data_IF_782045010136
#
_entry.id   IF_782045010136
#
_cell.length_a   1.000
_cell.length_b   1.000
_cell.length_c   1.000
_cell.angle_alpha   90.00
_cell.angle_beta   90.00
_cell.angle_gamma   90.00
#
_symmetry.space_group_name_H-M   'P 1'
#
loop_
_entity.id
_entity.type
_entity.pdbx_description
1 polymer ?
#
# COMPACT_ATOMS: atom_id res chain seq x y z
N UNK A 1 10.44 3.76 9.36
CA UNK A 1 10.73 4.62 10.24
C UNK A 1 12.10 5.51 10.17
N UNK A 2 12.06 6.92 10.14
CA UNK A 2 13.64 6.95 10.26
C UNK A 2 14.40 6.89 11.43
N UNK A 3 15.77 7.36 12.03
CA UNK A 3 16.26 7.07 12.88
C UNK A 3 15.67 8.04 13.43
N UNK A 4 15.34 9.16 13.05
CA UNK A 4 14.96 10.01 14.54
C UNK A 4 13.84 9.68 14.76
N UNK A 5 12.77 9.03 14.44
CA UNK A 5 11.30 8.21 14.73
C UNK A 5 11.90 7.65 15.63
N UNK A 6 12.58 6.22 15.41
CA UNK A 6 13.46 5.59 16.11
C UNK A 6 14.04 5.73 17.58
N UNK A 7 14.74 6.58 17.35
CA UNK A 7 15.40 7.31 19.06
C UNK A 7 14.25 7.83 19.56
N UNK A 8 13.24 8.79 19.25
CA UNK A 8 12.17 8.98 19.60
C UNK A 8 11.46 8.33 20.03
N UNK A 9 10.94 7.08 19.37
CA UNK A 9 10.19 5.76 19.97
C UNK A 9 10.77 5.45 21.25
N UNK A 10 12.23 5.06 21.03
CA UNK A 10 13.23 4.72 22.17
C UNK A 10 12.29 5.53 23.08
N UNK A 11 12.81 6.53 23.29
CA UNK A 11 12.95 7.36 24.49
C UNK A 11 11.27 7.80 24.72
N UNK A 12 10.59 7.53 24.01
CA UNK A 12 9.45 7.43 24.59
C UNK A 12 8.84 6.67 25.43
N UNK A 13 9.40 5.30 24.86
CA UNK A 13 9.16 3.92 25.43
C UNK A 13 9.62 3.84 27.04
N UNK A 14 10.96 5.07 26.85
CA UNK A 14 11.55 4.59 28.64
C UNK A 14 11.18 5.46 29.38
N UNK A 15 10.49 6.86 28.73
CA UNK A 15 9.84 7.81 29.65
C UNK A 15 8.87 6.87 29.96
N UNK A 16 7.89 6.05 29.17
CA UNK A 16 7.16 5.46 29.56
C UNK A 16 7.10 4.52 30.66
N UNK A 17 7.93 3.19 30.37
CA UNK A 17 8.41 2.54 31.28
C UNK A 17 9.01 3.27 32.68
N UNK A 18 9.96 4.38 33.08
CA UNK A 18 10.42 5.12 34.05
C UNK A 18 8.71 5.36 34.80
N UNK A 19 7.67 6.00 33.93
CA UNK A 19 6.56 6.75 34.95
C UNK A 19 5.70 5.53 35.34
N UNK A 20 5.73 4.45 34.63
CA UNK A 20 5.09 3.49 34.43
C UNK A 20 4.87 2.83 35.68
N UNK A 21 3.78 1.97 36.50
CA UNK A 21 3.13 1.24 37.66
C UNK A 21 3.43 0.36 37.28
N UNK A 22 4.59 -1.02 38.20
CA UNK A 22 4.61 -2.58 38.00
C UNK A 22 3.50 -3.30 37.39
N UNK A 23 3.45 -3.54 36.19
CA UNK A 23 2.21 -4.67 36.14
C UNK A 23 1.90 -5.68 36.72
N UNK A 24 0.91 -6.27 36.77
CA UNK A 24 0.63 -7.62 37.42
C UNK A 24 1.86 -8.67 36.84
N UNK A 25 2.10 -8.78 35.80
CA UNK A 25 3.44 -9.54 35.18
C UNK A 25 4.42 -9.31 35.85
N UNK A 26 4.82 -8.20 36.02
CA UNK A 26 6.18 -7.75 36.57
C UNK A 26 5.82 -8.16 37.74
N UNK A 27 4.99 -7.36 38.87
CA UNK A 27 4.90 -8.18 40.20
C UNK A 27 4.77 -9.97 40.13
N UNK A 28 4.45 -10.52 39.56
CA UNK A 28 4.16 -12.36 39.75
C UNK A 28 5.70 -12.86 39.55
N UNK A 29 6.44 -11.72 38.30
CA UNK A 29 7.57 -12.44 37.99
C UNK A 29 8.58 -11.86 39.16
N UNK A 30 8.41 -10.70 39.95
CA UNK A 30 9.21 -10.77 41.16
C UNK A 30 9.13 -11.27 42.66
N UNK A 31 7.92 -12.54 42.14
CA UNK A 31 7.34 -13.21 43.18
C UNK A 31 8.01 -14.48 43.08
N UNK A 32 8.13 -14.81 41.31
CA UNK A 32 8.36 -16.00 41.18
C UNK A 32 10.12 -16.24 41.56
N UNK A 33 10.74 -15.27 41.45
CA UNK A 33 12.33 -15.06 41.44
C UNK A 33 12.25 -15.17 42.87
N UNK A 34 11.75 -14.90 43.40
CA UNK A 34 12.09 -14.70 45.07
C UNK A 34 11.54 -16.04 45.44
N UNK A 35 10.48 -16.52 45.01
CA UNK A 35 10.14 -18.29 45.31
C UNK A 35 11.46 -19.27 44.95
N UNK A 36 11.99 -19.23 43.67
CA UNK A 36 12.83 -19.85 43.13
C UNK A 36 14.34 -19.94 43.73
N UNK A 37 14.89 -18.11 44.42
CA UNK A 37 15.77 -18.28 45.10
C UNK A 37 15.66 -18.76 46.53
N UNK A 38 14.34 -18.71 47.33
CA UNK A 38 14.32 -19.53 48.82
C UNK A 38 14.23 -20.72 48.18
N UNK A 39 13.33 -21.48 46.95
CA UNK A 39 13.91 -23.48 47.37
C UNK A 39 15.44 -23.60 47.01
N UNK A 40 16.51 -22.50 45.90
CA UNK A 40 17.63 -23.66 46.00
C UNK A 40 18.38 -22.91 47.21
N UNK A 41 17.63 -22.23 48.34
CA UNK A 41 18.30 -22.02 49.31
C UNK A 41 17.96 -23.00 50.21
N UNK A 42 16.40 -23.78 50.75
CA UNK A 42 16.23 -24.64 51.20
C UNK A 42 16.88 -26.33 50.67
N UNK A 43 17.56 -26.14 49.46
CA UNK A 43 17.92 -27.33 48.53
C UNK A 43 19.45 -27.33 49.05
N UNK A 44 20.25 -26.37 49.47
CA UNK A 44 21.50 -26.48 49.87
C UNK A 44 21.22 -26.38 51.71
N UNK A 45 20.42 -26.30 52.17
CA UNK A 45 20.48 -26.38 53.82
C UNK A 45 19.33 -27.83 54.02
N UNK A 46 19.31 -28.27 52.59
CA UNK A 46 18.70 -29.99 53.26
C UNK A 46 17.26 -30.23 53.72
N UNK A 47 16.38 -29.34 53.93
CA UNK A 47 15.03 -29.16 54.07
C UNK A 47 13.96 -29.72 52.91
N UNK A 48 13.04 -30.04 53.09
CA UNK A 48 11.85 -31.04 52.08
C UNK A 48 11.32 -29.78 51.66
N UNK A 49 10.98 -29.79 50.30
CA UNK A 49 10.80 -28.69 49.43
C UNK A 49 8.91 -28.86 49.02
N UNK A 50 8.58 -29.89 49.94
CA UNK A 50 7.48 -30.17 49.22
C UNK A 50 5.81 -29.01 49.52
N UNK A 51 5.97 -28.16 50.34
CA UNK A 51 4.97 -27.23 50.79
C UNK A 51 5.22 -25.98 49.85
N UNK A 52 6.57 -25.96 48.85
CA UNK A 52 6.61 -24.69 47.89
C UNK A 52 6.58 -25.16 46.28
N UNK A 53 6.39 -26.32 46.53
CA UNK A 53 5.84 -26.80 45.01
C UNK A 53 4.51 -26.87 44.60
N UNK A 54 4.04 -26.90 45.25
CA UNK A 54 2.44 -26.63 45.31
C UNK A 54 1.98 -25.01 44.92
N UNK A 55 2.86 -24.39 45.91
CA UNK A 55 2.41 -22.53 45.39
C UNK A 55 2.92 -22.26 43.96
N UNK A 56 4.57 -22.51 43.43
CA UNK A 56 5.22 -22.30 42.30
C UNK A 56 3.87 -23.19 40.58
N UNK A 57 2.52 -22.71 40.70
CA UNK A 57 2.49 -22.48 39.71
C UNK A 57 3.01 -22.44 38.53
N UNK A 58 1.93 -22.16 37.49
CA UNK A 58 2.91 -21.77 36.29
C UNK A 58 3.44 -20.35 36.67
N UNK A 59 5.26 -21.01 35.90
CA UNK A 59 5.91 -19.80 36.44
C UNK A 59 5.88 -18.62 35.19
N UNK A 60 6.00 -17.65 35.30
CA UNK A 60 6.17 -16.26 33.96
C UNK A 60 6.87 -16.65 33.12
N UNK A 61 8.30 -17.20 33.27
CA UNK A 61 8.81 -17.82 32.64
C UNK A 61 8.54 -19.24 31.41
N UNK A 62 7.91 -19.72 31.91
CA UNK A 62 7.16 -20.82 31.14
C UNK A 62 5.91 -20.27 30.41
N UNK A 63 5.49 -19.05 30.94
CA UNK A 63 4.98 -18.46 29.96
C UNK A 63 5.22 -17.66 29.02
N UNK A 64 6.11 -17.50 29.12
CA UNK A 64 7.20 -16.67 27.91
C UNK A 64 7.77 -17.41 26.87
N UNK A 65 8.25 -18.79 27.34
CA UNK A 65 8.06 -19.84 26.41
C UNK A 65 7.22 -20.38 25.45
N UNK A 66 6.08 -20.26 26.24
CA UNK A 66 4.99 -20.92 25.29
C UNK A 66 4.33 -19.80 24.65
N UNK A 67 4.96 -18.42 24.86
CA UNK A 67 4.12 -17.71 23.63
C UNK A 67 5.18 -17.42 22.61
N UNK A 68 6.36 -17.68 22.87
CA UNK A 68 7.70 -17.96 22.00
C UNK A 68 7.51 -18.84 20.91
N UNK A 69 7.08 -20.38 21.84
CA UNK A 69 6.69 -21.18 20.72
C UNK A 69 5.68 -21.07 20.00
N UNK A 70 4.50 -20.54 20.28
CA UNK A 70 3.15 -20.10 19.36
C UNK A 70 3.61 -19.15 18.69
N UNK A 71 4.25 -18.02 19.31
CA UNK A 71 4.74 -16.47 17.83
C UNK A 71 5.40 -17.70 17.00
N UNK A 72 6.54 -18.29 16.76
CA UNK A 72 6.98 -19.36 15.93
C UNK A 72 6.44 -19.95 14.98
N UNK A 73 5.59 -20.74 15.92
CA UNK A 73 4.11 -21.77 14.87
C UNK A 73 3.52 -20.76 14.14
N UNK A 74 2.89 -19.30 14.62
CA UNK A 74 2.25 -18.44 13.85
C UNK A 74 3.31 -18.03 12.87
N UNK A 75 4.60 -17.54 13.02
CA UNK A 75 5.49 -17.47 12.02
C UNK A 75 5.63 -18.54 10.99
N UNK A 76 5.85 -19.37 11.33
CA UNK A 76 5.67 -20.59 10.36
C UNK A 76 4.41 -21.02 9.36
N UNK A 77 3.35 -20.97 9.98
CA UNK A 77 2.14 -20.71 9.59
C UNK A 77 1.67 -19.52 8.30
N UNK A 78 1.94 -18.56 8.80
CA UNK A 78 1.39 -16.94 7.93
C UNK A 78 2.56 -16.16 7.75
N UNK A 79 3.99 -16.98 7.99
CA UNK A 79 4.93 -15.76 7.08
C UNK A 79 5.18 -14.85 7.28
N UNK A 80 4.84 -13.97 8.15
CA UNK A 80 4.79 -12.27 8.12
C UNK A 80 5.46 -11.69 7.61
N UNK A 81 5.80 -10.81 6.65
CA UNK A 81 6.28 -10.34 5.69
C UNK A 81 6.84 -10.77 4.71
N UNK A 82 6.82 -12.23 4.35
CA UNK A 82 7.16 -12.81 3.24
C UNK A 82 6.73 -12.06 1.68
N UNK A 83 5.65 -11.95 1.86
CA UNK A 83 4.79 -10.95 0.63
C UNK A 83 5.40 -9.31 0.41
N UNK A 84 5.59 -8.85 1.49
CA UNK A 84 6.23 -7.88 1.22
C UNK A 84 7.45 -7.86 0.27
N UNK A 85 8.40 -8.68 1.15
CA UNK A 85 9.71 -8.60 0.39
C UNK A 85 9.64 -9.59 -1.04
N UNK A 86 8.93 -10.75 -1.68
CA UNK A 86 8.46 -11.39 -2.36
C UNK A 86 8.15 -10.61 -3.28
N UNK A 87 7.40 -9.31 -3.43
CA UNK A 87 6.62 -8.17 -4.34
C UNK A 87 7.35 -7.20 -4.62
N UNK A 88 8.51 -6.57 -3.93
CA UNK A 88 9.19 -6.29 -4.07
C UNK A 88 10.32 -6.06 -5.04
N UNK A 89 9.98 -7.08 -5.82
CA UNK A 89 11.00 -6.74 -7.21
C UNK A 89 10.54 -5.71 -7.97
N UNK A 90 11.29 -4.72 -8.11
CA UNK A 90 11.14 -3.49 -8.39
C UNK A 90 11.54 -3.54 -9.40
N UNK A 91 11.33 -4.84 -10.62
CA UNK A 91 11.11 -5.02 -12.07
C UNK A 91 9.29 -5.06 -12.45
N UNK A 92 8.42 -5.92 -11.05
CA UNK A 92 7.15 -5.87 -11.41
C UNK A 92 6.36 -4.35 -12.22
N UNK A 93 7.05 -3.84 -12.73
CA UNK A 93 5.72 -2.25 -12.69
C UNK A 93 3.74 -2.53 -13.08
N UNK A 94 3.76 -4.07 -13.47
CA UNK A 94 2.35 -3.79 -13.84
C UNK A 94 1.80 -4.56 -12.28
N UNK A 95 2.02 -5.13 -11.34
CA UNK A 95 2.07 -5.38 -9.92
C UNK A 95 1.42 -4.19 -9.20
N UNK A 96 0.52 -4.22 -8.59
CA UNK A 96 -0.33 -3.17 -8.07
C UNK A 96 0.34 -3.35 -6.11
N UNK A 97 1.12 -4.48 -6.33
CA UNK A 97 1.34 -4.98 -4.53
C UNK A 97 2.68 -4.88 -4.39
N UNK A 98 3.55 -4.18 -5.49
CA UNK A 98 4.85 -4.05 -5.69
C UNK A 98 5.56 -3.40 -4.48
N UNK A 99 4.78 -2.31 -4.14
CA UNK A 99 5.27 -0.91 -3.17
C UNK A 99 3.84 -0.77 -2.26
N UNK A 100 3.75 -0.98 -1.65
CA UNK A 100 2.48 -1.42 -0.40
C UNK A 100 2.47 0.14 0.42
N UNK A 101 4.15 0.04 0.95
CA UNK A 101 3.85 1.49 1.98
C UNK A 101 4.09 2.82 0.73
N UNK A 102 3.78 3.05 -0.89
CA UNK A 102 3.57 3.90 -1.00
C UNK A 102 2.71 4.19 -1.98
N UNK A 103 1.91 5.46 -2.64
CA UNK A 103 0.56 5.52 -3.09
C UNK A 103 1.72 5.36 -5.03
N UNK A 104 0.84 4.61 -5.39
CA UNK A 104 1.00 3.92 -6.83
C UNK A 104 -0.37 4.87 -7.40
N UNK A 105 0.23 5.22 -8.88
CA UNK A 105 -0.60 5.84 -10.05
C UNK A 105 -0.86 5.25 -11.06
N UNK A 106 -1.48 4.74 -12.42
CA UNK A 106 -1.52 4.11 -13.06
C UNK A 106 -1.45 5.11 -14.46
N UNK A 107 -0.11 4.41 -15.06
CA UNK A 107 0.01 5.32 -16.42
C UNK A 107 0.00 4.29 -17.48
N UNK A 108 -0.32 4.74 -18.95
CA UNK A 108 -0.97 4.09 -20.28
C UNK A 108 -0.52 4.51 -21.16
N UNK A 109 0.21 3.73 -22.20
CA UNK A 109 0.30 4.12 -23.36
C UNK A 109 -0.98 4.07 -24.50
N UNK A 110 -1.95 5.05 -24.85
CA UNK A 110 -3.06 4.52 -25.40
C UNK A 110 -2.34 4.70 -27.40
N UNK A 111 -3.23 3.79 -27.69
CA UNK A 111 -2.96 4.12 -28.88
C UNK A 111 -4.50 4.65 -29.74
N UNK A 112 -3.56 5.89 -30.38
CA UNK A 112 -5.15 6.68 -30.76
C UNK A 112 -4.83 6.73 -32.62
N UNK A 113 -6.36 6.89 -32.33
CA UNK A 113 -6.60 6.61 -34.45
C UNK A 113 -6.70 5.64 -34.95
N UNK A 114 -7.53 4.80 -34.60
CA UNK A 114 -8.37 4.07 -35.51
C UNK A 114 -7.60 2.64 -36.30
N UNK A 115 -6.35 2.19 -36.20
CA UNK A 115 -5.42 1.63 -36.65
C UNK A 115 -4.32 1.84 -36.21
N UNK A 116 -3.61 0.98 -34.98
CA UNK A 116 -2.65 0.54 -34.97
C UNK A 116 -0.86 1.40 -35.25
N UNK A 117 -0.96 2.57 -35.65
CA UNK A 117 0.26 3.51 -36.34
C UNK A 117 0.96 4.73 -35.07
N UNK A 118 -0.21 4.84 -34.00
CA UNK A 118 0.89 5.69 -33.37
C UNK A 118 0.23 5.20 -32.10
N UNK A 119 1.26 5.19 -30.71
CA UNK A 119 1.35 4.92 -29.04
C UNK A 119 1.61 6.16 -28.94
N UNK A 120 0.78 6.34 -27.97
CA UNK A 120 0.65 7.70 -26.84
C UNK A 120 2.60 7.46 -26.43
N UNK A 121 3.01 8.80 -26.24
CA UNK A 121 3.97 8.98 -25.16
C UNK A 121 3.37 8.12 -23.56
N UNK A 122 3.91 7.92 -22.49
CA UNK A 122 3.60 7.57 -21.13
C UNK A 122 2.40 8.87 -20.82
N UNK A 123 1.32 8.35 -20.56
CA UNK A 123 0.25 9.46 -19.75
C UNK A 123 -0.65 8.69 -19.04
N UNK A 124 -1.23 9.66 -18.37
CA UNK A 124 -2.29 9.43 -17.19
C UNK A 124 -3.90 8.78 -18.33
N UNK A 125 -4.38 7.89 -17.99
CA UNK A 125 -5.02 7.56 -18.16
C UNK A 125 -6.35 8.93 -18.97
N UNK A 126 -6.99 8.91 -20.45
CA UNK A 126 -7.96 9.95 -20.89
C UNK A 126 -8.36 9.51 -21.73
N UNK A 127 -9.53 10.54 -22.07
CA UNK A 127 -10.69 10.08 -22.82
C UNK A 127 -11.13 11.07 -23.28
N UNK A 128 -12.07 11.34 -24.40
CA UNK A 128 -12.98 12.13 -24.82
C UNK A 128 -14.16 12.28 -24.28
N UNK A 129 -14.55 13.78 -24.00
CA UNK A 129 -15.71 13.82 -22.99
C UNK A 129 -17.04 13.96 -24.39
N UNK A 130 -18.15 13.21 -24.09
CA UNK A 130 -18.99 12.93 -24.65
C UNK A 130 -20.34 13.88 -24.32
N UNK A 131 -20.97 14.54 -25.29
CA UNK A 131 -22.39 15.32 -25.10
C UNK A 131 -23.39 14.79 -23.68
N UNK A 132 -23.84 15.37 -23.25
CA UNK A 132 -24.55 14.38 -22.10
C UNK A 132 -24.23 13.68 -21.15
N UNK A 133 -23.00 13.29 -20.62
CA UNK A 133 -21.88 13.06 -19.52
C UNK A 133 -21.91 14.15 -18.90
N UNK A 134 -21.60 13.98 -17.67
CA UNK A 134 -20.27 14.69 -16.59
C UNK A 134 -19.06 14.53 -16.68
N UNK A 135 -17.86 15.85 -16.27
CA UNK A 135 -16.36 15.46 -16.64
C UNK A 135 -16.40 14.14 -15.54
N UNK A 136 -17.03 14.05 -14.41
CA UNK A 136 -16.70 12.91 -13.52
C UNK A 136 -16.94 11.33 -14.59
N UNK A 137 -18.46 11.54 -14.57
CA UNK A 137 -18.98 9.93 -15.52
C UNK A 137 -18.00 9.79 -16.78
N UNK A 138 -17.19 11.19 -17.28
CA UNK A 138 -16.14 10.94 -18.37
C UNK A 138 -14.51 10.01 -17.78
N UNK A 139 -14.92 10.32 -16.40
CA UNK A 139 -13.82 9.84 -16.24
C UNK A 139 -13.89 7.70 -15.70
N UNK A 140 -15.22 7.88 -14.96
CA UNK A 140 -15.87 6.80 -14.39
C UNK A 140 -15.74 6.30 -15.84
N UNK A 141 -16.33 6.29 -17.07
CA UNK A 141 -16.72 5.61 -18.10
C UNK A 141 -14.46 5.28 -18.84
N UNK A 142 -13.67 6.76 -18.45
CA UNK A 142 -12.47 6.42 -19.00
C UNK A 142 -11.71 4.94 -18.51
N UNK A 143 -11.68 4.88 -16.87
CA UNK A 143 -11.89 3.75 -16.17
C UNK A 143 -11.90 2.31 -16.21
N UNK A 144 -13.38 2.03 -16.93
CA UNK A 144 -14.14 1.18 -17.15
C UNK A 144 -13.86 0.65 -18.40
N UNK A 145 -13.74 1.45 -19.76
CA UNK A 145 -13.43 1.06 -21.34
C UNK A 145 -11.73 0.37 -20.96
N UNK A 146 -11.02 1.16 -20.25
CA UNK A 146 -9.97 0.88 -20.21
C UNK A 146 -9.17 -0.24 -19.48
N UNK A 147 -9.77 -0.91 -18.26
CA UNK A 147 -9.90 -2.06 -17.77
C UNK A 147 -10.25 -3.12 -18.89
N UNK A 148 -11.42 -3.17 -19.86
CA UNK A 148 -12.27 -3.82 -20.51
C UNK A 148 -12.80 -5.55 -19.93
N UNK A 149 -12.88 -5.12 -18.66
CA UNK A 149 -13.76 -5.62 -17.50
C UNK A 149 -14.20 -4.98 -16.63
N UNK A 150 -15.76 -5.66 -16.52
CA UNK A 150 -16.88 -5.09 -15.60
C UNK A 150 -16.62 -4.91 -14.15
N UNK A 151 -15.53 -5.70 -13.88
CA UNK A 151 -15.80 -6.09 -12.22
C UNK A 151 -14.59 -4.63 -11.66
N UNK A 152 -13.67 -3.73 -11.90
CA UNK A 152 -13.09 -2.77 -11.62
C UNK A 152 -13.74 -1.87 -10.69
N UNK A 153 -14.16 -1.95 -9.60
CA UNK A 153 -14.75 -0.72 -8.85
C UNK A 153 -13.48 0.11 -8.44
N UNK A 154 -14.02 1.40 -9.17
CA UNK A 154 -13.38 2.80 -8.70
C UNK A 154 -13.87 3.85 -8.02
N UNK A 155 -13.49 4.55 -6.96
CA UNK A 155 -14.11 5.34 -6.14
C UNK A 155 -13.12 6.94 -6.95
N UNK A 156 -14.14 6.99 -7.49
CA UNK A 156 -14.17 8.90 -7.75
C UNK A 156 -14.00 9.81 -6.39
N UNK A 157 -12.50 10.62 -5.96
CA UNK A 157 -12.88 11.67 -5.41
C UNK A 157 -13.45 12.70 -5.38
N UNK A 158 -14.71 12.82 -5.58
CA UNK A 158 -15.72 14.14 -5.24
C UNK A 158 -15.57 14.70 -7.18
N UNK A 159 -16.38 15.72 -7.60
CA UNK A 159 -17.28 16.24 -8.47
C UNK A 159 -16.34 17.01 -9.18
N UNK A 160 -15.47 17.65 -8.80
CA UNK A 160 -14.26 18.62 -8.89
C UNK A 160 -13.18 17.79 -9.49
N UNK A 161 -11.92 18.50 -10.80
CA UNK A 161 -11.23 18.27 -10.59
C UNK A 161 -10.23 19.07 -9.99
N UNK A 162 -8.96 18.28 -9.79
CA UNK A 162 -7.75 18.80 -9.34
C UNK A 162 -6.95 19.39 -9.85
N UNK A 163 -6.80 19.06 -11.13
CA UNK A 163 -5.91 19.93 -11.95
C UNK A 163 -6.48 20.37 -13.28
N UNK A 164 -6.36 21.25 -14.46
CA UNK A 164 -6.38 20.82 -15.79
C UNK A 164 -4.47 21.31 -16.57
N UNK A 165 -4.60 20.81 -17.64
CA UNK A 165 -3.62 20.58 -18.24
C UNK A 165 -4.18 21.22 -19.73
N UNK A 166 -3.68 22.72 -20.49
CA UNK A 166 -4.20 22.82 -21.69
C UNK A 166 -2.61 22.86 -22.66
N UNK A 167 -3.13 22.44 -23.71
CA UNK A 167 -2.47 22.52 -24.70
C UNK A 167 -3.13 22.59 -26.19
N UNK A 168 -1.98 23.34 -26.93
CA UNK A 168 -2.47 23.71 -28.74
C UNK A 168 -2.22 23.17 -29.11
N UNK A 169 -3.04 22.56 -30.37
CA UNK A 169 -2.69 21.25 -31.54
C UNK A 169 -1.33 22.03 -32.18
N UNK A 170 -0.58 21.79 -32.88
CA UNK A 170 0.11 21.81 -34.03
C UNK A 170 -0.76 21.84 -35.19
N UNK A 171 -0.48 23.22 -36.17
CA UNK A 171 -1.66 23.15 -37.15
C UNK A 171 -2.01 22.15 -38.31
N UNK A 172 -1.33 21.26 -38.55
CA UNK A 172 -1.91 20.12 -39.05
C UNK A 172 -2.61 19.62 -38.79
N UNK A 173 -2.82 19.18 -37.12
CA UNK A 173 -3.87 18.39 -36.43
C UNK A 173 -5.27 19.49 -36.04
N UNK A 174 -4.76 20.48 -35.78
CA UNK A 174 -5.58 21.74 -35.52
C UNK A 174 -6.76 21.60 -36.90
N UNK A 175 -6.20 21.40 -38.49
CA UNK A 175 -6.68 21.45 -39.65
C UNK A 175 -7.61 20.65 -39.39
N UNK A 176 -7.38 18.86 -39.45
CA UNK A 176 -8.13 17.82 -39.60
C UNK A 176 -9.28 17.82 -38.26
N UNK A 177 -8.93 17.91 -36.90
CA UNK A 177 -9.96 18.44 -35.88
C UNK A 177 -11.01 19.12 -35.98
N UNK A 178 -10.61 20.38 -36.60
CA UNK A 178 -10.89 21.53 -36.75
C UNK A 178 -11.44 22.37 -35.00
N UNK A 179 -10.33 21.80 -34.34
CA UNK A 179 -9.87 22.03 -33.03
C UNK A 179 -8.76 23.21 -32.82
N UNK A 180 -8.46 24.34 -31.89
CA UNK A 180 -7.20 24.27 -31.73
C UNK A 180 -6.11 24.06 -30.84
N UNK A 181 -6.72 23.11 -29.85
CA UNK A 181 -5.67 22.22 -28.83
C UNK A 181 -7.40 21.27 -28.07
N UNK A 182 -6.27 21.02 -26.91
CA UNK A 182 -7.29 20.42 -25.62
C UNK A 182 -7.12 20.87 -24.27
N UNK A 183 -8.07 20.35 -23.81
CA UNK A 183 -8.11 20.66 -22.09
C UNK A 183 -8.40 19.52 -21.40
N UNK A 184 -7.15 19.18 -20.96
CA UNK A 184 -7.67 17.63 -19.90
C UNK A 184 -7.75 18.21 -18.31
N UNK A 185 -8.59 17.59 -18.13
CA UNK A 185 -8.99 17.59 -16.32
C UNK A 185 -8.39 16.62 -15.64
N UNK A 186 -7.58 16.47 -14.51
CA UNK A 186 -7.74 15.62 -14.00
C UNK A 186 -8.09 15.51 -12.66
N UNK A 187 -9.26 13.97 -12.42
CA UNK A 187 -9.86 13.32 -11.00
C UNK A 187 -8.87 12.35 -10.55
N UNK A 188 -8.90 12.52 -8.94
CA UNK A 188 -8.80 11.27 -8.64
C UNK A 188 -9.54 10.04 -8.47
N UNK A 189 -8.91 9.13 -8.60
CA UNK A 189 -9.73 7.30 -8.40
C UNK A 189 -8.78 6.48 -7.97
N UNK A 190 -9.81 6.22 -6.55
CA UNK A 190 -9.12 4.31 -5.64
C UNK A 190 -9.25 3.98 -6.32
N UNK A 191 -8.76 2.65 -6.61
CA UNK A 191 -8.87 1.52 -6.88
C UNK A 191 -9.47 0.56 -5.68
N UNK A 192 -11.04 0.82 -5.93
CA UNK A 192 -11.31 -0.59 -4.53
C UNK A 192 -11.18 -1.58 -4.43
N UNK A 193 -10.99 -2.48 -3.60
CA UNK A 193 -10.44 -3.82 -3.26
C UNK A 193 -12.26 -4.77 -3.98
N UNK A 194 -12.31 -5.51 -4.91
CA UNK A 194 -12.98 -6.17 -5.69
C UNK A 194 -13.46 -6.80 -4.38
N UNK A 195 -14.98 -6.86 -3.98
CA UNK A 195 -15.14 -7.96 -2.97
C UNK A 195 -15.59 -8.93 -3.64
N UNK A 196 -14.95 -9.86 -4.48
CA UNK A 196 -15.88 -10.81 -5.06
C UNK A 196 -14.57 -12.06 -5.40
N UNK A 197 -13.17 -12.79 -4.53
CA UNK A 197 -12.35 -13.32 -4.83
C UNK A 197 -11.89 -13.72 -2.80
N UNK A 198 -12.69 -14.37 -2.72
CA UNK A 198 -12.26 -15.75 -1.80
C UNK A 198 -11.29 -16.39 -2.94
N UNK A 199 -10.35 -16.22 -2.98
CA UNK A 199 -9.09 -17.30 -3.37
C UNK A 199 -7.89 -16.14 -3.83
N UNK A 200 -6.87 -16.09 -2.98
CA UNK A 200 -5.80 -16.38 -3.22
C UNK A 200 -5.51 -16.12 -4.78
N UNK A 201 -5.19 -15.53 -5.23
CA UNK A 201 -4.35 -14.63 -6.85
C UNK A 201 -5.05 -12.84 -6.40
N UNK A 202 -3.96 -11.89 -6.53
CA UNK A 202 -4.71 -10.45 -6.56
C UNK A 202 -4.77 -10.75 -8.16
N UNK A 203 -6.35 -10.53 -8.08
CA UNK A 203 -6.51 -9.77 -9.32
C UNK A 203 -5.63 -9.18 -10.50
N UNK A 204 -4.87 -9.80 -11.10
CA UNK A 204 -4.28 -9.02 -12.12
C UNK A 204 -4.75 -7.90 -12.72
N UNK A 205 -4.89 -6.07 -12.45
CA UNK A 205 -5.91 -5.39 -13.51
C UNK A 205 -5.31 -5.61 -15.09
N UNK A 206 -6.22 -5.90 -15.94
CA UNK A 206 -6.13 -6.08 -16.73
C UNK A 206 -6.44 -5.00 -17.87
N UNK A 207 -6.06 -4.58 -18.95
CA UNK A 207 -6.33 -3.89 -19.71
C UNK A 207 -7.01 -4.45 -21.34
N UNK A 208 -7.59 -3.37 -21.60
CA UNK A 208 -8.32 -3.74 -23.18
C UNK A 208 -7.12 -3.26 -24.05
N UNK A 209 -6.67 -4.68 -24.82
CA UNK A 209 -5.40 -4.58 -25.96
C UNK A 209 -5.95 -3.28 -27.31
N UNK A 210 -6.84 -3.24 -27.30
CA UNK A 210 -7.73 -2.47 -28.50
C UNK A 210 -6.97 -0.79 -28.04
N UNK A 211 -7.69 -0.06 -27.09
CA UNK A 211 -7.39 0.97 -26.81
C UNK A 211 -5.79 1.16 -25.96
N UNK A 212 -5.30 0.52 -25.34
CA UNK A 212 -4.12 0.28 -24.89
C UNK A 212 -2.93 -0.74 -25.26
N UNK A 213 -2.16 -0.08 -25.16
CA UNK A 213 -0.69 -1.19 -25.67
C UNK A 213 -0.03 -1.55 -24.75
N UNK A 214 0.56 -0.41 -23.89
CA UNK A 214 0.91 -0.73 -22.47
C UNK A 214 0.50 -0.35 -20.92
N UNK A 215 0.52 -0.88 -20.11
CA UNK A 215 0.39 0.14 -18.67
C UNK A 215 1.38 -0.31 -17.60
N UNK A 216 1.54 0.78 -17.03
CA UNK A 216 2.31 0.67 -15.72
C UNK A 216 1.67 1.16 -14.39
N UNK A 217 1.85 0.70 -12.86
CA UNK A 217 1.82 1.43 -11.94
C UNK A 217 3.08 2.09 -11.73
N UNK A 218 2.97 3.31 -11.16
CA UNK A 218 4.40 4.25 -10.71
C UNK A 218 4.23 4.53 -9.55
N UNK A 219 5.79 4.70 -8.88
CA UNK A 219 5.33 5.80 -7.83
C UNK A 219 5.20 7.35 -8.41
N UNK A 220 5.57 8.64 -7.36
CA UNK A 220 6.02 9.67 -7.81
C UNK A 220 7.00 9.74 -8.69
N UNK A 221 8.33 9.57 -8.05
CA UNK A 221 9.76 9.38 -8.36
C UNK A 221 9.33 9.46 -10.10
N UNK A 222 9.14 7.78 -10.65
CA UNK A 222 9.13 7.20 -11.61
C UNK A 222 8.35 7.76 -12.63
N UNK A 223 6.96 8.88 -11.83
CA UNK A 223 6.17 9.48 -12.79
C UNK A 223 7.43 10.34 -13.36
N UNK A 224 7.95 11.40 -12.29
CA UNK A 224 8.78 12.68 -12.89
C UNK A 224 9.82 12.25 -13.67
N UNK A 225 10.37 10.61 -14.02
CA UNK A 225 11.15 10.57 -15.30
C UNK A 225 10.56 9.72 -16.01
N UNK A 226 9.28 9.12 -16.25
CA UNK A 226 8.83 8.14 -17.35
C UNK A 226 7.76 9.43 -18.20
N UNK A 227 7.51 10.19 -17.61
CA UNK A 227 6.13 10.95 -18.58
C UNK A 227 6.66 12.28 -19.03
N UNK A 228 6.40 12.57 -20.39
CA UNK A 228 6.94 13.74 -21.56
C UNK A 228 6.01 14.92 -20.64
N UNK A 229 6.96 15.88 -20.95
CA UNK A 229 6.47 17.63 -20.35
C UNK A 229 6.13 18.09 -18.98
N UNK A 230 7.07 19.07 -18.90
CA UNK A 230 6.98 19.61 -17.74
C UNK A 230 6.22 20.23 -17.24
N UNK A 231 5.36 21.12 -17.79
CA UNK A 231 3.67 21.81 -17.49
C UNK A 231 2.19 20.40 -17.08
N UNK A 232 2.69 19.05 -17.90
CA UNK A 232 1.81 18.27 -17.86
C UNK A 232 2.31 17.49 -16.32
N UNK A 233 3.33 17.61 -16.04
CA UNK A 233 3.48 16.78 -14.58
C UNK A 233 3.13 17.92 -13.45
N UNK A 234 3.63 19.01 -13.90
CA UNK A 234 2.88 20.48 -12.95
C UNK A 234 1.65 20.32 -12.58
N UNK A 235 0.30 19.69 -13.84
CA UNK A 235 -0.70 20.05 -13.45
C UNK A 235 -1.55 18.75 -12.70
N UNK A 236 -0.51 17.49 -13.21
CA UNK A 236 -0.41 16.09 -12.85
C UNK A 236 -0.49 15.86 -10.99
N UNK A 237 0.69 16.97 -10.36
CA UNK A 237 1.30 16.23 -9.33
C UNK A 237 0.67 16.40 -8.19
N UNK A 238 -0.58 17.31 -8.03
CA UNK A 238 -1.49 17.01 -6.69
C UNK A 238 -1.93 14.89 -6.96
N UNK A 239 -1.84 14.71 -8.12
CA UNK A 239 -2.25 13.27 -7.98
C UNK A 239 -1.58 12.28 -7.06
N UNK A 240 -0.60 13.10 -6.51
CA UNK A 240 0.41 12.32 -5.81
C UNK A 240 0.70 12.89 -4.50
N UNK A 241 -0.08 13.84 -4.03
CA UNK A 241 -0.04 14.44 -2.76
C UNK A 241 -0.86 13.09 -1.50
N UNK A 242 -0.78 13.03 -0.56
CA UNK A 242 -1.19 12.28 0.21
C UNK A 242 -1.70 13.15 1.70
#
# INVERSE_FOLDING_TARGET
>A
MSEIEERFQKLQKQEEEEKSLLCNYELKTKQDLKMVARREQLLREGKELSELDEEIGVTNAQKEDDWSKAAADLDQKFKFGANVLAENAAENLKSVDRALERKLVLIVKQKMGGGAEYSSPWILPQMKHREGETLRQTAERCIGELSGSADLSVDISGNAPFGVFTHRYPKPIAQKTGASGAKIFFYTANLAPSTTTTSSSSESFSVNPEDVSDFQWVTREEFWSTVPGTDYKKAARFGFLE
#
